data_IF_354154348247
#
_entry.id   IF_354154348247
#
_cell.length_a   1.000
_cell.length_b   1.000
_cell.length_c   1.000
_cell.angle_alpha   90.00
_cell.angle_beta   90.00
_cell.angle_gamma   90.00
#
_symmetry.space_group_name_H-M   'P 1'
#
loop_
_entity.id
_entity.type
_entity.pdbx_description
1 polymer ?
#
# COMPACT_ATOMS: atom_id res chain seq x y z
N UNK A 1 71.42 40.24 5.86
CA UNK A 1 70.55 40.14 4.74
C UNK A 1 70.16 38.66 5.02
N UNK A 2 70.58 37.71 6.08
CA UNK A 2 70.14 36.21 6.84
C UNK A 2 68.79 36.33 7.85
N UNK A 3 69.03 37.52 8.47
CA UNK A 3 67.81 37.86 9.85
C UNK A 3 66.71 37.49 9.27
N UNK A 4 66.35 38.81 7.88
CA UNK A 4 64.93 38.56 7.16
C UNK A 4 64.59 37.58 6.51
N UNK A 5 65.58 36.34 6.09
CA UNK A 5 64.92 35.13 5.35
C UNK A 5 64.47 34.26 6.74
N UNK A 6 64.64 34.29 7.63
CA UNK A 6 64.60 33.37 9.15
C UNK A 6 63.38 33.80 9.67
N UNK A 7 63.16 35.15 9.53
CA UNK A 7 61.78 35.68 9.92
C UNK A 7 60.64 35.39 9.07
N UNK A 8 60.79 35.49 7.55
CA UNK A 8 60.01 35.06 6.40
C UNK A 8 59.42 33.44 6.64
N UNK A 9 60.73 32.70 6.93
CA UNK A 9 60.51 31.25 6.76
C UNK A 9 59.44 30.83 8.23
N UNK A 10 59.71 31.26 9.17
CA UNK A 10 59.24 31.18 10.86
C UNK A 10 57.36 31.65 10.43
N UNK A 11 57.47 32.61 9.73
CA UNK A 11 55.81 33.15 9.55
C UNK A 11 54.91 32.46 8.49
N UNK A 12 55.92 31.70 7.20
CA UNK A 12 55.53 30.70 6.69
C UNK A 12 54.72 29.38 7.60
N UNK A 13 56.12 29.46 8.00
CA UNK A 13 55.32 27.67 8.91
C UNK A 13 54.42 28.08 9.92
N UNK A 14 54.36 29.06 10.75
CA UNK A 14 53.41 29.42 11.37
C UNK A 14 51.76 29.94 10.84
N UNK A 15 52.24 30.23 9.37
CA UNK A 15 50.38 30.33 8.75
C UNK A 15 50.08 28.90 8.52
N UNK A 16 51.02 28.28 7.61
CA UNK A 16 50.98 26.67 7.47
C UNK A 16 50.08 25.92 8.33
N UNK A 17 50.89 25.59 9.21
CA UNK A 17 50.22 25.15 10.63
C UNK A 17 49.18 25.44 10.85
N UNK A 18 48.69 27.55 10.87
CA UNK A 18 47.59 27.81 11.61
C UNK A 18 46.24 27.36 10.29
N UNK A 19 46.90 27.03 9.23
CA UNK A 19 45.76 26.55 8.29
C UNK A 19 45.35 24.87 8.28
N UNK A 20 46.58 24.45 8.69
CA UNK A 20 46.27 23.17 8.93
C UNK A 20 44.77 22.52 10.14
N UNK A 21 45.27 23.50 10.57
CA UNK A 21 44.19 23.48 12.44
C UNK A 21 43.10 23.95 12.31
N UNK A 22 42.90 24.82 11.23
CA UNK A 22 41.87 25.15 10.55
C UNK A 22 41.12 24.36 9.89
N UNK A 23 42.18 23.92 9.04
CA UNK A 23 41.30 22.81 8.31
C UNK A 23 40.70 21.92 9.09
N UNK A 24 41.37 21.08 10.11
CA UNK A 24 40.65 19.96 10.92
C UNK A 24 39.39 20.35 11.43
N UNK A 25 39.93 22.02 11.80
CA UNK A 25 38.33 22.27 12.47
C UNK A 25 37.03 22.25 11.38
N UNK A 26 37.47 22.63 10.59
CA UNK A 26 36.40 22.22 9.11
C UNK A 26 36.25 20.84 9.04
N UNK A 27 36.63 19.62 9.20
CA UNK A 27 36.17 18.18 8.90
C UNK A 27 36.05 17.87 10.81
N UNK A 28 36.06 18.32 11.72
CA UNK A 28 35.00 17.80 12.99
C UNK A 28 33.62 18.68 12.86
N UNK A 29 33.24 19.57 11.90
CA UNK A 29 31.73 19.36 11.76
C UNK A 29 30.99 18.90 11.06
N UNK A 30 31.19 17.95 11.13
CA UNK A 30 30.41 16.70 10.71
C UNK A 30 29.73 16.42 12.06
N UNK A 31 28.46 17.75 12.25
CA UNK A 31 28.07 17.73 12.96
C UNK A 31 27.07 16.52 13.06
N UNK A 32 27.42 15.41 14.24
CA UNK A 32 26.15 14.34 14.35
C UNK A 32 24.95 15.03 14.72
N UNK A 33 23.96 14.57 14.24
CA UNK A 33 22.48 15.15 14.31
C UNK A 33 22.26 14.71 15.36
N UNK A 34 22.93 14.64 16.81
CA UNK A 34 22.62 14.35 18.13
C UNK A 34 21.56 15.48 18.91
N UNK A 35 20.78 15.46 18.79
CA UNK A 35 19.38 16.42 19.73
C UNK A 35 19.91 16.14 21.04
N UNK A 36 20.46 16.93 22.25
CA UNK A 36 20.75 17.23 23.20
C UNK A 36 19.38 17.50 24.13
N UNK A 37 18.80 16.00 24.71
CA UNK A 37 17.50 16.55 25.61
C UNK A 37 17.91 16.76 26.80
N UNK A 38 17.75 18.19 27.58
CA UNK A 38 17.35 18.01 28.99
C UNK A 38 16.04 17.76 29.93
N UNK A 39 17.11 16.70 30.64
CA UNK A 39 16.07 15.52 31.36
C UNK A 39 16.16 15.89 32.89
N UNK A 40 14.92 16.50 33.70
CA UNK A 40 15.28 16.90 35.18
C UNK A 40 16.05 15.72 35.98
N UNK A 41 17.02 15.88 36.57
CA UNK A 41 17.37 14.73 37.63
C UNK A 41 18.48 13.96 36.62
N UNK A 42 18.51 13.86 35.46
CA UNK A 42 19.39 13.14 34.95
C UNK A 42 19.95 14.08 34.19
N UNK A 43 21.33 13.61 33.33
CA UNK A 43 22.61 14.54 32.35
C UNK A 43 21.14 14.35 30.82
N UNK A 44 22.21 15.66 30.49
CA UNK A 44 21.36 15.47 29.08
C UNK A 44 21.67 14.08 28.05
N UNK A 45 20.02 13.55 27.40
CA UNK A 45 20.11 12.39 26.73
C UNK A 45 20.33 13.08 25.34
N UNK A 46 21.39 12.15 25.01
CA UNK A 46 21.81 12.38 23.38
C UNK A 46 20.71 11.55 22.52
N UNK A 47 19.57 12.23 22.09
CA UNK A 47 19.09 11.48 20.55
C UNK A 47 19.76 11.24 19.69
N UNK A 48 20.46 9.93 19.25
CA UNK A 48 21.13 9.63 17.90
C UNK A 48 20.21 10.25 16.63
N UNK A 49 18.90 9.67 16.33
CA UNK A 49 18.10 9.92 15.32
C UNK A 49 16.62 10.49 15.43
N UNK A 50 16.26 11.62 15.80
CA UNK A 50 15.17 12.21 15.69
C UNK A 50 14.12 11.88 14.77
N UNK A 51 14.11 11.72 13.24
CA UNK A 51 13.58 11.13 12.60
C UNK A 51 13.32 9.53 12.40
N UNK A 52 14.15 8.68 13.44
CA UNK A 52 13.52 7.06 13.72
C UNK A 52 12.62 7.31 15.09
N UNK A 53 12.88 8.54 16.18
CA UNK A 53 12.02 8.74 16.97
C UNK A 53 10.33 9.04 16.30
N UNK A 54 10.52 9.91 15.48
CA UNK A 54 9.61 10.07 14.78
C UNK A 54 8.88 9.55 14.09
N UNK A 55 9.39 8.32 13.31
CA UNK A 55 8.80 6.85 12.72
C UNK A 55 7.75 6.10 13.83
N UNK A 56 8.67 6.22 15.13
CA UNK A 56 7.87 5.51 16.43
C UNK A 56 7.14 6.31 17.27
N UNK A 57 6.84 7.48 17.09
CA UNK A 57 5.90 7.98 17.25
C UNK A 57 4.30 7.78 16.21
N UNK A 58 5.13 8.09 15.20
CA UNK A 58 3.71 7.74 14.05
C UNK A 58 3.52 6.24 14.33
N UNK A 59 4.31 5.40 14.30
CA UNK A 59 3.82 4.13 14.51
C UNK A 59 2.64 3.74 15.91
N UNK A 60 3.06 4.67 17.59
CA UNK A 60 2.46 4.53 18.24
C UNK A 60 1.02 5.55 18.14
N UNK A 61 0.78 6.48 17.31
CA UNK A 61 -0.32 6.92 16.95
C UNK A 61 -1.18 6.19 16.49
N UNK A 62 -0.61 5.62 14.79
CA UNK A 62 -1.05 4.13 14.27
C UNK A 62 -1.83 3.12 15.25
N UNK A 63 -1.77 2.90 16.17
CA UNK A 63 -1.59 2.05 16.72
C UNK A 63 -2.82 2.10 17.70
N UNK A 64 -3.12 3.51 18.43
CA UNK A 64 -3.98 4.27 18.75
C UNK A 64 -5.20 4.97 18.03
N UNK A 65 -5.28 4.55 16.48
CA UNK A 65 -6.08 4.56 15.33
C UNK A 65 -6.41 6.20 15.21
N UNK A 66 -5.20 7.02 15.76
CA UNK A 66 -5.09 8.92 15.40
C UNK A 66 -4.71 9.31 14.84
N UNK A 67 -4.76 8.10 12.81
CA UNK A 67 -4.20 8.31 11.98
C UNK A 67 -3.51 9.69 11.11
N UNK A 68 -4.58 10.78 11.91
CA UNK A 68 -4.36 11.79 11.91
C UNK A 68 -2.83 12.80 12.25
N UNK A 69 -2.54 12.10 13.71
CA UNK A 69 -1.11 12.44 13.51
C UNK A 69 -0.22 10.96 13.39
N UNK A 70 -0.59 10.10 13.15
CA UNK A 70 -0.02 9.00 12.89
C UNK A 70 0.97 9.97 11.43
N UNK A 71 0.38 10.52 10.23
CA UNK A 71 0.53 10.88 9.28
C UNK A 71 1.51 12.06 9.67
N UNK A 72 1.66 13.20 10.12
CA UNK A 72 2.35 13.82 10.60
C UNK A 72 3.21 13.56 11.46
N UNK A 73 3.41 12.51 11.37
CA UNK A 73 4.88 12.48 12.34
C UNK A 73 5.77 10.98 11.00
N UNK A 74 4.52 10.51 10.09
CA UNK A 74 5.36 9.85 9.34
C UNK A 74 6.17 10.90 8.40
N UNK A 75 5.54 11.86 8.10
CA UNK A 75 5.84 13.37 7.20
C UNK A 75 7.09 13.62 7.90
N UNK A 76 7.22 14.04 9.05
CA UNK A 76 8.68 14.48 9.77
C UNK A 76 9.51 13.44 9.20
N UNK A 77 9.23 11.93 9.87
CA UNK A 77 10.08 10.91 9.20
C UNK A 77 11.16 11.20 7.65
N UNK A 78 10.00 11.30 7.10
CA UNK A 78 10.37 10.79 5.60
C UNK A 78 11.17 12.06 5.12
N UNK A 79 11.31 13.02 5.83
CA UNK A 79 12.70 14.15 5.92
C UNK A 79 14.01 13.02 5.63
N UNK A 80 14.67 12.30 6.65
CA UNK A 80 15.79 11.58 6.58
C UNK A 80 15.23 10.72 5.14
N UNK A 81 16.92 9.93 4.18
CA UNK A 81 16.26 9.80 3.18
C UNK A 81 16.62 8.10 3.49
N UNK A 82 17.49 7.93 4.61
CA UNK A 82 17.27 5.83 4.89
C UNK A 82 15.56 5.71 5.45
N UNK A 83 15.21 6.57 6.34
CA UNK A 83 13.38 6.31 6.46
C UNK A 83 12.43 7.07 5.43
N UNK A 84 12.88 7.35 4.71
CA UNK A 84 11.70 8.01 3.59
C UNK A 84 10.77 6.69 3.07
N UNK A 85 10.96 5.46 2.36
CA UNK A 85 10.54 4.60 1.77
C UNK A 85 9.17 3.92 2.61
N UNK A 86 10.15 3.86 3.71
CA UNK A 86 9.26 3.38 5.03
C UNK A 86 8.20 3.90 5.98
N UNK A 87 8.37 5.39 5.87
CA UNK A 87 7.38 6.28 6.43
C UNK A 87 6.84 6.79 5.54
N UNK A 88 6.84 6.77 4.26
CA UNK A 88 6.03 6.57 2.69
C UNK A 88 5.00 5.76 2.95
N UNK A 89 5.69 4.56 3.17
CA UNK A 89 4.34 3.55 3.20
C UNK A 89 3.57 3.06 4.00
N UNK A 90 3.50 4.17 5.35
CA UNK A 90 2.74 4.09 6.81
C UNK A 90 1.61 5.31 6.21
N UNK A 91 2.68 6.49 5.53
CA UNK A 91 1.69 7.59 5.48
C UNK A 91 0.75 7.07 4.67
N UNK A 92 0.90 6.56 3.16
CA UNK A 92 0.18 5.73 2.46
C UNK A 92 -1.40 4.91 3.43
N UNK A 93 -0.83 4.20 4.25
CA UNK A 93 -1.71 3.33 5.22
C UNK A 93 -2.48 4.78 5.98
N UNK A 94 -1.94 5.19 6.42
CA UNK A 94 -3.02 6.27 7.34
C UNK A 94 -3.94 7.21 6.19
N UNK A 95 -3.80 7.04 5.35
CA UNK A 95 -4.90 8.09 4.34
C UNK A 95 -5.54 6.73 3.90
N UNK A 96 -5.18 5.23 3.81
CA UNK A 96 -6.38 4.49 3.76
C UNK A 96 -7.30 4.61 4.86
N UNK A 97 -6.82 4.26 5.94
CA UNK A 97 -7.46 4.17 7.42
C UNK A 97 -8.21 5.67 8.07
N UNK A 98 -7.57 6.55 7.24
CA UNK A 98 -8.48 7.92 7.26
C UNK A 98 -9.51 7.90 5.76
N UNK A 99 -9.95 7.08 5.15
CA UNK A 99 -10.79 7.09 3.95
C UNK A 99 -10.21 7.92 3.09
N UNK A 100 -8.97 8.54 2.91
CA UNK A 100 -8.64 9.62 1.97
C UNK A 100 -8.00 9.16 1.02
N UNK A 101 -8.85 8.15 -0.18
CA UNK A 101 -8.57 7.60 -1.16
C UNK A 101 -7.68 8.60 -2.37
N UNK A 102 -8.47 9.78 -2.17
CA UNK A 102 -7.17 10.74 -3.22
C UNK A 102 -5.99 10.83 -2.74
N UNK A 103 -5.31 10.53 -1.88
CA UNK A 103 -4.21 10.82 -1.61
C UNK A 103 -3.70 9.46 -1.58
N UNK A 104 -4.18 8.22 -0.88
CA UNK A 104 -3.85 6.98 -0.82
C UNK A 104 -3.33 6.09 -1.98
N UNK A 105 -4.02 6.36 -3.16
CA UNK A 105 -3.98 5.82 -4.34
C UNK A 105 -2.86 6.11 -5.08
N UNK A 106 -2.30 7.15 -5.45
CA UNK A 106 -1.39 7.93 -6.06
C UNK A 106 0.37 7.36 -5.04
N UNK A 107 -0.06 6.93 -3.95
CA UNK A 107 1.27 6.94 -2.83
C UNK A 107 1.28 4.97 -3.41
N UNK A 108 0.53 4.39 -3.32
CA UNK A 108 0.31 2.84 -3.25
C UNK A 108 0.61 2.66 -4.60
N UNK A 109 0.55 3.45 -5.50
CA UNK A 109 0.68 3.04 -7.06
C UNK A 109 2.08 3.44 -7.15
N UNK A 110 2.90 4.80 -6.46
CA UNK A 110 4.28 4.88 -6.51
C UNK A 110 4.84 4.01 -5.66
N UNK A 111 4.91 3.21 -4.47
CA UNK A 111 4.61 2.06 -4.32
C UNK A 111 5.09 1.07 -4.81
N UNK A 112 4.17 0.54 -5.91
CA UNK A 112 4.00 -0.58 -6.25
C UNK A 112 5.12 -0.36 -7.53
N UNK A 113 5.34 0.49 -7.99
CA UNK A 113 6.48 1.09 -8.85
C UNK A 113 7.60 0.36 -8.98
N UNK A 114 8.14 0.19 -7.37
CA UNK A 114 9.50 -0.05 -6.82
C UNK A 114 9.39 -1.63 -6.69
N UNK A 115 7.86 -1.82 -6.47
CA UNK A 115 7.70 -3.66 -6.00
C UNK A 115 6.33 -4.11 -6.77
N UNK A 116 6.78 -4.19 -7.68
CA UNK A 116 5.57 -4.35 -9.13
C UNK A 116 5.03 -5.67 -9.18
N UNK A 117 5.43 -7.01 -8.60
CA UNK A 117 5.47 -7.92 -7.98
C UNK A 117 4.49 -8.06 -6.43
N UNK A 118 4.29 -7.43 -5.75
CA UNK A 118 3.76 -7.38 -4.41
C UNK A 118 2.20 -7.28 -4.21
N UNK A 119 1.84 -8.44 -4.65
CA UNK A 119 0.12 -8.45 -4.18
C UNK A 119 -0.33 -8.06 -3.47
N UNK A 120 0.03 -7.96 -2.01
CA UNK A 120 -0.45 -6.62 -0.91
C UNK A 120 -0.91 -6.07 -1.26
N UNK A 121 -0.17 -5.20 -2.24
CA UNK A 121 0.59 -3.60 -2.54
C UNK A 121 -1.06 -3.64 -3.76
N UNK A 122 -0.96 -4.50 -4.52
CA UNK A 122 -2.20 -5.02 -5.70
C UNK A 122 -3.44 -4.86 -5.08
N UNK A 123 -3.73 -5.77 -4.00
CA UNK A 123 -4.40 -5.91 -3.16
C UNK A 123 -5.24 -4.59 -2.79
N UNK A 124 -4.25 -3.64 -1.84
CA UNK A 124 -4.41 -2.68 -1.36
C UNK A 124 -4.81 -1.39 -2.21
N UNK A 125 -4.56 -1.29 -3.61
CA UNK A 125 -5.23 -0.70 -4.86
C UNK A 125 -6.39 -1.12 -4.98
N UNK A 126 -6.79 -2.31 -5.40
CA UNK A 126 -7.76 -3.01 -5.15
C UNK A 126 -9.19 -2.63 -4.25
N UNK A 127 -8.54 -2.70 -3.44
CA UNK A 127 -9.50 -2.38 -1.95
C UNK A 127 -9.56 -0.45 -2.76
N UNK A 128 -8.73 0.24 -2.64
CA UNK A 128 -8.87 1.83 -2.71
C UNK A 128 -9.56 1.88 -4.44
N UNK A 129 -9.97 1.35 -5.29
CA UNK A 129 -10.48 1.38 -6.00
C UNK A 129 -12.39 1.24 -5.65
N UNK A 130 -12.27 0.19 -5.37
CA UNK A 130 -13.90 -0.54 -4.64
C UNK A 130 -14.10 0.63 -4.16
N UNK A 131 -13.57 1.28 -3.18
CA UNK A 131 -13.67 2.57 -2.01
C UNK A 131 -14.55 3.46 -2.55
N UNK A 132 -14.10 3.65 -3.95
CA UNK A 132 -14.20 5.04 -4.77
C UNK A 132 -15.33 4.44 -5.61
N UNK A 133 -15.74 3.54 -5.65
CA UNK A 133 -16.60 2.94 -6.49
C UNK A 133 -15.93 2.67 -8.06
N UNK A 134 -14.99 2.39 -8.24
CA UNK A 134 -14.50 1.80 -9.43
C UNK A 134 -14.16 0.80 -9.72
N UNK A 135 -15.23 -0.55 -9.29
CA UNK A 135 -15.07 -1.74 -9.67
C UNK A 135 -14.82 -2.11 -10.31
N UNK A 136 -14.55 -1.57 -12.07
CA UNK A 136 -13.77 -2.36 -13.36
C UNK A 136 -12.56 -2.18 -12.70
N UNK A 137 -11.75 -1.42 -12.08
CA UNK A 137 -10.49 -1.23 -12.24
C UNK A 137 -10.01 -2.32 -10.65
N UNK A 138 -11.12 -2.32 -9.68
CA UNK A 138 -10.71 -3.36 -8.54
C UNK A 138 -11.09 -4.85 -8.77
N UNK A 139 -11.81 -4.96 -9.81
CA UNK A 139 -11.92 -6.46 -10.33
C UNK A 139 -10.52 -6.79 -10.92
N UNK A 140 -10.82 -6.29 -12.11
CA UNK A 140 -9.56 -6.74 -13.08
C UNK A 140 -8.36 -7.19 -12.17
N UNK A 141 -7.77 -6.28 -11.30
CA UNK A 141 -6.52 -6.55 -10.35
C UNK A 141 -7.19 -7.83 -9.49
N UNK A 142 -8.11 -7.54 -8.71
CA UNK A 142 -8.35 -9.07 -8.23
C UNK A 142 -8.48 -10.70 -8.65
N UNK A 143 -8.88 -10.26 -10.21
CA UNK A 143 -9.04 -11.55 -10.67
C UNK A 143 -7.60 -11.92 -11.17
N UNK A 144 -6.42 -10.81 -11.33
CA UNK A 144 -5.22 -10.67 -11.77
C UNK A 144 -3.99 -11.91 -10.70
N UNK A 145 -4.93 -11.04 -9.18
CA UNK A 145 -4.51 -11.64 -8.20
C UNK A 145 -4.73 -13.15 -7.55
N UNK A 146 -6.25 -13.31 -8.34
CA UNK A 146 -6.69 -14.99 -8.30
C UNK A 146 -6.06 -16.02 -9.34
N UNK A 147 -5.46 -15.67 -10.57
CA UNK A 147 -4.55 -16.49 -11.42
C UNK A 147 -3.26 -16.50 -10.39
N UNK A 148 -2.84 -16.02 -9.93
CA UNK A 148 -1.85 -16.29 -8.96
C UNK A 148 -2.29 -17.07 -8.30
N UNK A 149 -3.13 -17.03 -7.29
CA UNK A 149 -3.40 -17.88 -6.01
C UNK A 149 -4.96 -17.90 -6.14
N UNK A 150 -5.62 -18.91 -6.85
CA UNK A 150 -6.90 -19.19 -7.27
C UNK A 150 -7.46 -19.90 -5.53
N UNK A 151 -6.67 -20.20 -4.58
CA UNK A 151 -7.56 -20.55 -3.55
C UNK A 151 -7.06 -19.32 -2.20
N UNK A 152 -6.51 -18.03 -2.77
CA UNK A 152 -6.29 -17.28 -1.54
C UNK A 152 -7.83 -16.32 -1.06
N UNK A 153 -8.09 -16.79 0.17
CA UNK A 153 -9.47 -16.74 0.84
C UNK A 153 -9.65 -15.22 1.06
N UNK A 154 -8.70 -14.24 1.45
CA UNK A 154 -8.71 -12.91 1.56
C UNK A 154 -8.60 -12.66 -0.10
N UNK A 155 -8.37 -12.56 -1.09
CA UNK A 155 -8.62 -12.45 -2.32
C UNK A 155 -10.21 -12.57 -2.97
N UNK A 156 -10.47 -14.08 -2.52
CA UNK A 156 -11.57 -14.57 -2.93
C UNK A 156 -12.98 -13.83 -2.43
N UNK A 157 -12.56 -13.37 -1.16
CA UNK A 157 -13.63 -12.48 -0.14
C UNK A 157 -13.66 -11.18 -0.84
N UNK A 158 -12.62 -10.38 -1.14
CA UNK A 158 -12.90 -9.37 -1.19
C UNK A 158 -13.25 -9.06 -2.92
N UNK A 159 -12.44 -10.20 -3.64
CA UNK A 159 -13.17 -10.43 -5.00
C UNK A 159 -14.74 -10.01 -5.58
N UNK A 160 -15.76 -11.31 -4.34
CA UNK A 160 -17.15 -11.41 -4.48
C UNK A 160 -17.77 -10.27 -3.58
N UNK A 161 -16.94 -9.38 -2.93
CA UNK A 161 -17.72 -8.02 -2.12
C UNK A 161 -17.47 -7.33 -3.01
N UNK A 162 -16.45 -6.99 -4.07
CA UNK A 162 -16.89 -5.58 -5.05
C UNK A 162 -17.88 -5.77 -5.87
N UNK A 163 -17.81 -7.47 -6.82
CA UNK A 163 -18.70 -8.27 -7.09
C UNK A 163 -19.95 -7.98 -7.11
N UNK A 164 -20.33 -8.04 -5.25
CA UNK A 164 -21.24 -7.92 -4.61
C UNK A 164 -22.28 -6.20 -4.87
N UNK A 165 -21.14 -5.64 -4.91
CA UNK A 165 -21.45 -3.91 -4.94
C UNK A 165 -21.74 -3.28 -6.06
N UNK A 166 -20.95 -4.00 -7.27
CA UNK A 166 -20.89 -3.46 -8.90
C UNK A 166 -22.58 -3.48 -9.51
N UNK A 167 -23.28 -2.49 -9.01
CA UNK A 167 -24.44 -3.30 -9.64
C UNK A 167 -24.63 -2.82 -10.82
N UNK A 168 -23.61 -2.40 -12.09
CA UNK A 168 -23.63 -2.12 -13.29
C UNK A 168 -23.16 -3.58 -14.03
N UNK A 169 -22.84 -4.54 -13.27
CA UNK A 169 -22.38 -5.82 -13.59
C UNK A 169 -20.95 -5.55 -14.80
N UNK A 170 -20.03 -4.60 -14.51
CA UNK A 170 -19.26 -4.42 -15.95
C UNK A 170 -18.66 -5.59 -16.27
N UNK A 171 -18.49 -7.45 -15.66
CA UNK A 171 -17.95 -8.43 -16.36
C UNK A 171 -19.05 -9.02 -17.11
N UNK A 172 -17.57 -8.91 -18.48
CA UNK A 172 -18.36 -9.84 -19.04
C UNK A 172 -18.69 -11.70 -18.41
N UNK A 173 -19.53 -12.30 -18.74
CA UNK A 173 -19.92 -13.45 -17.80
C UNK A 173 -19.75 -13.50 -16.27
N UNK A 174 -20.35 -12.08 -15.83
CA UNK A 174 -20.28 -11.76 -14.41
C UNK A 174 -21.27 -13.21 -13.88
N UNK A 175 -22.34 -13.36 -13.59
CA UNK A 175 -23.18 -14.65 -12.79
C UNK A 175 -22.23 -15.66 -12.81
N UNK A 176 -21.57 -16.26 -14.09
CA UNK A 176 -20.62 -17.40 -14.05
C UNK A 176 -19.53 -17.28 -12.75
N UNK A 177 -18.68 -16.06 -13.16
CA UNK A 177 -17.59 -15.17 -12.60
C UNK A 177 -18.26 -15.50 -11.07
N UNK A 178 -19.02 -15.06 -10.45
CA UNK A 178 -19.46 -14.93 -9.19
C UNK A 178 -20.04 -16.18 -8.75
N UNK A 179 -20.31 -17.21 -9.02
CA UNK A 179 -20.95 -18.38 -8.87
C UNK A 179 -19.83 -19.47 -8.76
N UNK A 180 -18.96 -19.05 -9.62
CA UNK A 180 -17.56 -20.05 -9.67
C UNK A 180 -16.56 -19.98 -8.04
N UNK A 181 -16.45 -17.98 -8.39
CA UNK A 181 -15.51 -18.14 -7.14
C UNK A 181 -16.60 -18.45 -5.73
N UNK A 182 -17.83 -17.81 -5.86
CA UNK A 182 -18.11 -18.51 -4.56
C UNK A 182 -18.40 -19.94 -4.26
N UNK A 183 -18.41 -20.75 -5.10
CA UNK A 183 -18.57 -22.64 -4.84
C UNK A 183 -16.45 -22.93 -4.41
N UNK A 184 -16.03 -22.06 -4.65
CA UNK A 184 -14.33 -22.51 -4.42
C UNK A 184 -13.85 -21.74 -2.99
N UNK A 185 -14.50 -20.31 -2.59
CA UNK A 185 -14.67 -20.18 -1.31
C UNK A 185 -15.58 -21.06 -0.34
N UNK A 186 -16.77 -21.51 -0.36
CA UNK A 186 -17.54 -22.33 0.05
C UNK A 186 -16.92 -23.61 0.15
N UNK A 187 -16.34 -24.43 -0.37
CA UNK A 187 -15.28 -25.62 -0.63
C UNK A 187 -14.29 -25.43 0.11
N UNK A 188 -13.61 -24.66 0.32
CA UNK A 188 -12.00 -24.25 0.50
C UNK A 188 -12.07 -23.78 1.54
N UNK A 189 -13.20 -22.74 2.45
CA UNK A 189 -13.47 -22.30 3.16
C UNK A 189 -14.55 -22.55 4.29
N UNK A 190 -15.30 -23.84 4.60
CA UNK A 190 -16.43 -23.81 4.38
C UNK A 190 -17.00 -22.84 6.19
N UNK A 191 -16.10 -22.83 6.78
CA UNK A 191 -16.36 -21.67 7.84
C UNK A 191 -16.03 -20.15 7.64
N UNK A 192 -15.96 -19.99 6.65
CA UNK A 192 -16.12 -18.53 6.08
C UNK A 192 -17.25 -17.54 6.92
N UNK A 193 -17.16 -16.83 7.51
CA UNK A 193 -18.20 -15.89 7.88
C UNK A 193 -19.03 -14.69 6.98
N UNK A 194 -18.23 -14.80 5.83
CA UNK A 194 -18.80 -14.15 4.46
C UNK A 194 -19.91 -15.01 3.62
N UNK A 195 -20.01 -16.41 3.68
CA UNK A 195 -20.39 -17.00 2.78
C UNK A 195 -21.93 -16.50 3.12
N UNK A 196 -22.16 -16.97 4.12
CA UNK A 196 -23.61 -16.14 4.11
C UNK A 196 -23.86 -14.87 3.78
N UNK A 197 -23.44 -13.74 3.24
CA UNK A 197 -23.33 -12.58 2.90
C UNK A 197 -23.67 -12.30 1.48
N UNK A 198 -22.75 -13.52 0.55
CA UNK A 198 -22.70 -14.18 -0.90
C UNK A 198 -24.10 -15.03 -0.49
N UNK A 199 -24.65 -15.38 0.06
CA UNK A 199 -25.14 -16.89 -0.49
C UNK A 199 -26.74 -16.27 -1.35
N UNK A 200 -27.59 -15.16 -0.64
CA UNK A 200 -28.44 -14.72 -1.11
C UNK A 200 -27.74 -14.09 -3.05
N UNK A 201 -27.01 -13.71 -3.12
CA UNK A 201 -26.84 -13.26 -4.02
C UNK A 201 -26.35 -14.09 -5.54
N UNK A 202 -26.10 -15.03 -4.92
CA UNK A 202 -25.36 -16.97 -4.93
C UNK A 202 -27.06 -17.06 -5.96
N UNK A 203 -27.95 -17.72 -4.80
CA UNK A 203 -28.78 -18.35 -5.35
C UNK A 203 -29.58 -17.48 -6.51
N UNK A 204 -29.90 -16.19 -6.33
CA UNK A 204 -30.51 -15.10 -7.60
C UNK A 204 -30.09 -15.12 -8.62
N UNK A 205 -28.61 -15.67 -8.97
CA UNK A 205 -27.68 -15.70 -9.86
C UNK A 205 -28.09 -17.15 -10.43
N UNK A 206 -27.98 -18.14 -9.62
CA UNK A 206 -28.19 -19.83 -10.18
C UNK A 206 -29.62 -19.69 -10.64
N UNK A 207 -30.41 -19.23 -9.98
CA UNK A 207 -31.58 -19.08 -10.83
C UNK A 207 -31.96 -18.48 -11.82
N UNK A 208 -31.57 -17.42 -11.99
CA UNK A 208 -31.61 -16.77 -13.78
C UNK A 208 -30.32 -17.83 -14.91
N UNK A 209 -29.19 -18.28 -14.23
CA UNK A 209 -28.81 -19.05 -15.25
C UNK A 209 -29.81 -20.13 -15.26
N UNK A 210 -30.56 -20.43 -14.47
CA UNK A 210 -31.10 -22.00 -15.01
C UNK A 210 -32.36 -21.38 -15.96
N UNK A 211 -32.83 -20.31 -15.24
CA UNK A 211 -33.84 -19.30 -16.64
C UNK A 211 -33.40 -19.43 -17.88
N UNK A 212 -32.03 -18.90 -17.86
CA UNK A 212 -31.67 -18.58 -19.27
C UNK A 212 -31.34 -20.18 -20.39
N UNK A 213 -30.22 -20.97 -19.30
CA UNK A 213 -30.47 -22.15 -20.28
C UNK A 213 -31.70 -22.87 -20.40
N UNK A 214 -32.72 -22.96 -19.81
CA UNK A 214 -34.19 -23.43 -19.75
C UNK A 214 -34.57 -22.66 -21.13
N UNK A 215 -34.44 -21.46 -21.49
CA UNK A 215 -34.69 -20.39 -22.65
C UNK A 215 -34.02 -20.49 -23.80
N UNK A 216 -32.48 -21.45 -23.48
CA UNK A 216 -32.28 -21.54 -24.82
C UNK A 216 -32.31 -22.90 -25.32
N UNK A 217 -32.70 -24.04 -24.63
CA UNK A 217 -32.89 -25.19 -25.16
C UNK A 217 -34.71 -25.44 -25.72
N UNK A 218 -34.99 -24.13 -25.03
CA UNK A 218 -36.39 -24.81 -25.89
C UNK A 218 -36.41 -24.26 -27.17
N UNK A 219 -35.82 -22.44 -27.32
CA UNK A 219 -35.21 -22.24 -28.75
C UNK A 219 -35.04 -22.68 -30.03
N UNK A 220 -33.64 -23.92 -29.34
CA UNK A 220 -33.05 -25.08 -29.96
C UNK A 220 -34.01 -25.80 -30.05
N UNK A 221 -35.09 -26.42 -29.67
CA UNK A 221 -35.92 -27.45 -29.92
C UNK A 221 -36.73 -26.59 -31.18
N UNK A 222 -37.79 -25.56 -30.64
CA UNK A 222 -38.20 -25.04 -31.85
C UNK A 222 -37.87 -24.87 -33.24
N UNK A 223 -36.02 -24.48 -33.26
CA UNK A 223 -35.47 -24.70 -34.51
C UNK A 223 -35.67 -25.92 -34.98
N UNK A 224 -35.26 -26.63 -34.40
CA UNK A 224 -35.41 -28.07 -35.00
C UNK A 224 -36.48 -28.95 -35.33
N UNK A 225 -37.66 -28.28 -35.20
CA UNK A 225 -38.92 -29.07 -35.35
C UNK A 225 -39.13 -28.33 -36.85
N UNK A 226 -38.57 -27.13 -36.89
CA UNK A 226 -39.25 -26.36 -38.41
C UNK A 226 -38.50 -26.51 -39.00
N UNK A 227 -37.11 -27.11 -38.86
CA UNK A 227 -36.53 -27.70 -40.19
C UNK A 227 -36.52 -29.28 -40.28
N UNK A 228 -37.60 -29.41 -40.09
CA UNK A 228 -38.11 -31.31 -39.77
C UNK A 228 -39.70 -31.16 -41.07
N UNK A 229 -40.25 -29.91 -41.23
CA UNK A 229 -41.17 -29.55 -42.01
C UNK A 229 -41.23 -29.35 -43.77
N UNK A 230 -40.04 -28.81 -43.90
CA UNK A 230 -39.35 -28.91 -45.17
C UNK A 230 -38.54 -30.03 -45.52
#
# INVERSE_FOLDING_TARGET
MKLKKLFSVKIKKAAFTACLIAAQLLFFSCASNELSVPVPGQGAVKERNIYVEYYMLGDSYFKLEDYKKAAEYYELAMRKKDQYWAAYYKLAKCYVFSSDWTNALPMYKRILERDPENASLKAGIAYIYSMQGDFKNSISIYEELLEAQPKNQEYLDNYLAVMAADEKKFEKNYAQKFTDTYEILKTEYPENKNLKTFEDKYKNLMKIKEEEAAAETATEAESSEEKKED
#
